data_IF_086190879781
#
_entry.id   IF_086190879781
#
_cell.length_a   1.000
_cell.length_b   1.000
_cell.length_c   1.000
_cell.angle_alpha   90.00
_cell.angle_beta   90.00
_cell.angle_gamma   90.00
#
_symmetry.space_group_name_H-M   'P 1'
#
loop_
_entity.id
_entity.type
_entity.pdbx_description
1 polymer ?
#
# COMPACT_ATOMS: atom_id res chain seq x y z
N UNK A 1 10.91 -22.19 16.14
CA UNK A 1 9.82 -21.49 15.29
C UNK A 1 8.55 -20.93 16.76
N UNK A 2 9.28 -19.25 16.94
CA UNK A 2 7.94 -19.21 17.49
C UNK A 2 6.76 -18.17 16.67
N UNK A 3 5.80 -18.17 15.66
CA UNK A 3 4.85 -17.31 15.65
C UNK A 3 3.85 -16.98 16.13
N UNK A 4 4.46 -15.83 16.66
CA UNK A 4 3.47 -14.71 17.37
C UNK A 4 2.34 -14.04 16.30
N UNK A 5 0.99 -14.17 16.50
CA UNK A 5 0.23 -12.81 16.09
C UNK A 5 -0.68 -11.77 16.69
N UNK A 6 -0.61 -11.14 17.12
CA UNK A 6 -1.25 -10.07 18.16
C UNK A 6 -2.27 -9.17 16.84
N UNK A 7 -3.00 -9.77 17.22
CA UNK A 7 -4.34 -8.72 16.48
C UNK A 7 -5.01 -7.70 17.20
N UNK A 8 -4.78 -6.84 16.68
CA UNK A 8 -5.24 -5.31 17.45
C UNK A 8 -7.13 -5.13 16.38
N UNK A 9 -7.43 -5.70 15.74
CA UNK A 9 -8.92 -5.26 15.24
C UNK A 9 -9.40 -6.02 15.58
N UNK A 10 -11.22 -5.12 16.15
CA UNK A 10 -12.02 -5.85 17.05
C UNK A 10 -12.59 -6.90 15.61
N UNK A 11 -13.39 -8.02 15.74
CA UNK A 11 -13.90 -8.41 14.81
C UNK A 11 -14.85 -7.67 13.82
N UNK A 12 -15.63 -6.53 14.19
CA UNK A 12 -16.86 -5.96 13.71
C UNK A 12 -15.69 -4.75 12.92
N UNK A 13 -14.72 -4.40 13.10
CA UNK A 13 -13.99 -3.51 12.86
C UNK A 13 -14.15 -2.97 11.89
N UNK A 14 -13.47 -4.10 10.70
CA UNK A 14 -13.44 -3.72 8.82
C UNK A 14 -14.41 -3.46 8.67
N UNK A 15 -16.08 -4.46 9.06
CA UNK A 15 -17.26 -4.20 8.99
C UNK A 15 -18.05 -2.73 9.51
N UNK A 16 -17.62 -1.97 10.64
CA UNK A 16 -17.75 -0.89 11.02
C UNK A 16 -17.51 0.35 10.06
N UNK A 17 -15.59 -0.08 9.73
CA UNK A 17 -15.17 0.79 8.95
C UNK A 17 -15.44 1.13 7.42
N UNK A 18 -16.11 -0.07 6.71
CA UNK A 18 -16.46 -0.17 5.35
C UNK A 18 -17.57 0.50 5.82
N UNK A 19 -19.07 0.54 6.61
CA UNK A 19 -20.19 1.50 6.46
C UNK A 19 -20.10 2.40 6.81
N UNK A 20 -19.03 3.26 7.63
CA UNK A 20 -18.76 4.52 7.95
C UNK A 20 -18.20 5.03 6.50
N UNK A 21 -17.15 4.31 5.77
CA UNK A 21 -16.49 4.50 4.98
C UNK A 21 -17.59 4.95 3.39
N UNK A 22 -18.33 3.90 3.16
CA UNK A 22 -19.54 4.19 2.10
C UNK A 22 -20.36 5.70 2.44
N UNK A 23 -20.34 5.40 3.61
CA UNK A 23 -21.95 6.26 4.03
C UNK A 23 -21.04 7.75 3.71
N UNK A 24 -20.08 7.63 3.81
CA UNK A 24 -19.55 9.32 3.88
C UNK A 24 -18.69 9.78 2.69
N UNK A 25 -18.11 8.35 1.57
CA UNK A 25 -17.80 8.98 0.75
C UNK A 25 -18.77 8.66 -0.51
N UNK A 26 -19.96 8.17 -0.50
CA UNK A 26 -21.49 8.12 -1.31
C UNK A 26 -21.99 9.50 -1.31
N UNK A 27 -22.07 10.38 0.62
CA UNK A 27 -22.79 11.41 0.34
C UNK A 27 -22.59 12.60 0.37
N UNK A 28 -20.82 12.63 -0.36
CA UNK A 28 -20.10 14.01 -0.63
C UNK A 28 -20.19 14.36 -1.70
N UNK A 29 -19.42 15.24 -2.44
CA UNK A 29 -19.62 15.96 -3.69
C UNK A 29 -18.13 16.04 -3.77
N UNK A 30 -17.08 15.45 -4.59
CA UNK A 30 -17.60 14.68 -5.49
C UNK A 30 -17.77 13.26 -4.61
N UNK A 31 -18.41 12.22 -5.05
CA UNK A 31 -18.34 10.88 -4.29
C UNK A 31 -16.90 10.56 -4.40
N UNK A 32 -16.44 9.59 -3.36
CA UNK A 32 -15.22 8.82 -3.18
C UNK A 32 -15.67 7.58 -2.80
N UNK A 33 -14.66 6.31 -2.85
CA UNK A 33 -14.45 5.77 -2.08
C UNK A 33 -12.85 5.17 -1.75
N UNK A 34 -12.66 4.94 -0.15
CA UNK A 34 -11.22 4.94 0.44
C UNK A 34 -10.67 3.31 -0.70
N UNK A 35 -9.37 3.20 -0.96
CA UNK A 35 -8.61 2.30 -1.67
C UNK A 35 -8.22 1.12 -0.63
N UNK A 36 -8.04 1.64 0.18
CA UNK A 36 -8.17 -0.03 1.13
C UNK A 36 -9.19 -1.03 1.35
N UNK A 37 -10.76 -0.63 0.28
CA UNK A 37 -11.65 -1.50 0.04
C UNK A 37 -11.50 -2.03 -1.47
N UNK A 38 -10.02 -2.38 -2.13
CA UNK A 38 -10.43 -3.10 -3.48
C UNK A 38 -9.91 -4.42 -2.65
N UNK A 39 -8.95 -4.30 -1.77
CA UNK A 39 -8.20 -5.83 -1.13
C UNK A 39 -8.86 -6.50 -0.58
N UNK A 40 -10.11 -7.28 -1.11
CA UNK A 40 -10.80 -8.17 -0.40
C UNK A 40 -9.66 -9.59 -1.13
N UNK A 41 -10.18 -10.51 -1.23
CA UNK A 41 -9.53 -11.95 -1.96
C UNK A 41 -9.15 -11.88 -3.40
N UNK A 42 -10.69 -11.61 -4.08
CA UNK A 42 -10.71 -11.55 -5.47
C UNK A 42 -9.46 -9.91 -5.91
N UNK A 43 -9.52 -8.86 -5.23
CA UNK A 43 -9.03 -7.48 -5.84
C UNK A 43 -7.37 -8.16 -5.18
N UNK A 44 -7.03 -8.25 -4.25
CA UNK A 44 -6.04 -9.20 -4.00
C UNK A 44 -5.23 -9.73 -4.76
N UNK A 45 -5.99 -10.95 -5.22
CA UNK A 45 -5.65 -12.09 -6.63
C UNK A 45 -5.91 -11.02 -8.42
N UNK A 46 -6.11 -9.62 -8.46
CA UNK A 46 -6.72 -8.87 -9.46
C UNK A 46 -5.09 -7.64 -9.36
N UNK A 47 -4.80 -7.79 -7.86
CA UNK A 47 -3.70 -6.15 -7.70
C UNK A 47 -1.93 -7.20 -8.15
N UNK A 48 -2.21 -8.42 -7.82
CA UNK A 48 -0.95 -9.42 -8.01
C UNK A 48 -1.37 -9.82 -9.21
N UNK A 49 -2.13 -10.09 -10.37
CA UNK A 49 -2.16 -9.81 -12.08
C UNK A 49 -1.41 -8.51 -11.97
N UNK A 50 -1.94 -7.40 -11.82
CA UNK A 50 -1.38 -6.01 -11.93
C UNK A 50 -0.15 -6.01 -12.33
N UNK A 51 0.72 -6.06 -11.23
CA UNK A 51 2.26 -6.60 -10.80
C UNK A 51 2.60 -6.77 -11.86
N UNK A 52 2.21 -7.75 -12.74
CA UNK A 52 2.94 -8.45 -13.91
C UNK A 52 2.40 -7.96 -15.01
N UNK A 53 1.76 -6.90 -15.38
CA UNK A 53 1.17 -6.01 -16.52
C UNK A 53 2.42 -5.59 -17.47
N UNK A 54 2.88 -5.89 -18.40
CA UNK A 54 3.61 -5.20 -19.25
C UNK A 54 3.76 -3.47 -19.26
N UNK A 55 2.63 -2.90 -18.89
CA UNK A 55 2.46 -1.23 -18.36
C UNK A 55 2.38 -0.98 -16.77
N UNK A 56 2.65 -1.67 -16.17
CA UNK A 56 2.50 -1.43 -14.83
C UNK A 56 4.06 -2.05 -14.31
N UNK A 57 4.98 -0.76 -14.46
CA UNK A 57 6.21 -0.70 -14.32
C UNK A 57 6.61 -0.82 -12.52
N UNK A 58 5.66 -0.53 -11.36
CA UNK A 58 6.33 0.28 -10.39
C UNK A 58 6.84 -1.52 -9.54
N UNK A 59 6.33 -2.43 -9.85
CA UNK A 59 6.52 -3.76 -8.98
C UNK A 59 8.10 -3.97 -9.44
N UNK A 60 7.97 -4.06 -10.53
CA UNK A 60 9.48 -5.13 -11.36
C UNK A 60 10.59 -3.91 -11.06
N UNK A 61 10.38 -2.84 -11.71
CA UNK A 61 11.11 -1.62 -11.49
C UNK A 61 11.88 -1.57 -9.70
N UNK A 62 10.75 -1.49 -8.52
CA UNK A 62 11.30 -1.86 -7.79
C UNK A 62 12.02 -3.05 -7.36
N UNK A 63 11.41 -3.93 -7.51
CA UNK A 63 12.36 -5.49 -7.22
C UNK A 63 13.48 -5.85 -8.06
N UNK A 64 13.74 -5.16 -9.18
CA UNK A 64 15.45 -5.12 -10.19
C UNK A 64 16.56 -4.00 -8.93
N UNK A 65 15.57 -2.52 -8.19
CA UNK A 65 16.60 -2.18 -7.20
C UNK A 65 16.84 -2.79 -6.18
N UNK A 66 15.44 -3.58 -5.77
CA UNK A 66 16.24 -4.13 -4.52
C UNK A 66 16.87 -5.39 -4.67
N UNK A 67 17.31 -6.50 -5.61
CA UNK A 67 18.05 -7.02 -6.23
C UNK A 67 19.34 -6.63 -6.23
N UNK A 68 19.21 -5.51 -6.74
CA UNK A 68 20.73 -4.85 -6.89
C UNK A 68 21.37 -4.36 -5.75
N UNK A 69 20.49 -3.75 -4.80
CA UNK A 69 21.01 -3.10 -3.65
C UNK A 69 20.49 -3.61 -2.02
N UNK A 70 20.15 -4.97 -1.99
CA UNK A 70 19.44 -5.47 -0.28
C UNK A 70 21.01 -5.26 0.17
N UNK A 71 22.18 -5.82 -0.37
CA UNK A 71 23.57 -6.25 0.31
C UNK A 71 23.80 -4.51 0.83
N UNK A 72 23.63 -3.22 0.15
CA UNK A 72 24.00 -2.43 0.95
C UNK A 72 23.00 -1.46 1.50
N UNK A 73 21.58 -2.27 1.15
CA UNK A 73 20.76 -1.22 2.37
C UNK A 73 20.94 -2.18 4.05
N UNK A 74 20.93 -3.36 3.95
CA UNK A 74 21.02 -3.99 4.96
C UNK A 74 22.70 -3.95 6.00
N UNK A 75 23.34 -3.79 5.21
CA UNK A 75 24.98 -3.74 5.56
C UNK A 75 24.48 -1.93 6.31
N UNK A 76 24.30 -1.31 5.37
CA UNK A 76 23.67 0.55 5.97
C UNK A 76 22.85 0.54 7.20
N UNK A 77 22.12 -0.34 7.08
CA UNK A 77 20.71 -0.41 8.01
C UNK A 77 21.58 -1.13 9.53
N UNK A 78 22.18 -2.09 9.55
CA UNK A 78 23.22 -2.76 10.41
C UNK A 78 22.00 -3.47 11.26
N UNK A 79 20.85 -3.56 10.78
CA UNK A 79 19.44 -3.87 11.60
C UNK A 79 19.39 -5.86 11.89
N UNK A 80 18.98 -5.92 12.61
CA UNK A 80 18.90 -7.46 12.95
C UNK A 80 16.95 -8.09 13.09
N UNK A 81 16.70 -7.18 12.63
CA UNK A 81 14.87 -7.01 12.57
C UNK A 81 14.40 -6.74 11.45
N UNK A 82 13.87 -7.03 10.32
CA UNK A 82 12.94 -6.57 9.59
C UNK A 82 11.66 -6.34 9.65
N UNK A 83 10.75 -5.22 9.90
CA UNK A 83 9.50 -4.93 9.86
C UNK A 83 8.77 -4.36 8.54
N UNK A 84 7.69 -5.16 7.86
CA UNK A 84 6.70 -5.03 6.79
C UNK A 84 5.54 -4.24 7.01
N UNK A 85 5.46 -2.96 6.39
CA UNK A 85 4.17 -2.49 6.78
C UNK A 85 3.85 -2.49 5.28
N UNK A 86 2.37 -3.57 5.45
CA UNK A 86 1.66 -3.80 3.92
C UNK A 86 2.10 -5.32 3.55
N UNK A 87 2.18 -5.98 4.14
CA UNK A 87 3.00 -7.13 3.77
C UNK A 87 2.61 -8.24 2.89
N UNK A 88 1.59 -8.22 2.43
CA UNK A 88 1.11 -8.63 1.23
C UNK A 88 1.59 -10.33 1.21
N UNK A 89 2.36 -10.58 -0.25
CA UNK A 89 3.04 -12.31 -0.22
C UNK A 89 4.26 -11.98 0.01
N UNK A 90 4.70 -10.81 0.39
CA UNK A 90 6.24 -10.45 0.74
C UNK A 90 7.06 -11.00 0.05
N UNK A 91 7.31 -11.11 -1.42
CA UNK A 91 8.29 -11.47 -2.48
C UNK A 91 9.27 -10.82 -2.53
N UNK A 92 9.32 -8.86 -2.41
CA UNK A 92 10.20 -8.66 -2.33
C UNK A 92 11.14 -8.10 -1.23
N UNK A 93 10.49 -8.73 -0.08
CA UNK A 93 10.98 -8.62 1.03
C UNK A 93 11.92 -9.97 1.45
N UNK A 94 11.64 -10.74 0.85
CA UNK A 94 12.74 -11.88 0.25
C UNK A 94 13.68 -11.46 0.68
N UNK A 95 14.23 -10.34 -0.52
CA UNK A 95 15.60 -10.17 -0.98
C UNK A 95 16.09 -9.47 0.05
N UNK A 96 15.31 -8.58 0.80
CA UNK A 96 16.38 -8.30 2.13
C UNK A 96 16.33 -8.97 2.92
N UNK A 97 15.57 -9.95 3.61
CA UNK A 97 15.43 -11.43 4.24
C UNK A 97 17.33 -11.80 4.46
N UNK A 98 17.07 -12.03 2.73
CA UNK A 98 18.38 -13.30 2.17
C UNK A 98 19.43 -12.44 2.57
N UNK A 99 19.74 -11.11 2.08
CA UNK A 99 20.94 -10.03 2.86
C UNK A 99 21.03 -9.92 3.90
N UNK A 100 19.99 -10.08 4.58
CA UNK A 100 20.21 -9.86 6.37
C UNK A 100 20.72 -11.06 6.24
N UNK A 101 20.24 -12.32 6.20
CA UNK A 101 20.93 -13.58 6.33
C UNK A 101 22.42 -14.02 6.33
N UNK A 102 22.61 -13.67 5.07
CA UNK A 102 23.70 -13.92 4.38
C UNK A 102 25.21 -12.79 4.72
N UNK A 103 24.84 -11.51 5.56
CA UNK A 103 25.02 -10.96 6.83
C UNK A 103 25.53 -11.14 8.00
N UNK A 104 24.66 -12.62 8.14
CA UNK A 104 24.84 -12.92 9.97
C UNK A 104 23.78 -12.19 10.83
N UNK A 105 22.97 -11.25 10.01
CA UNK A 105 22.31 -10.00 11.41
C UNK A 105 21.04 -10.78 11.72
N UNK A 106 20.50 -11.36 10.51
CA UNK A 106 18.89 -12.00 10.76
C UNK A 106 18.34 -12.40 11.67
N UNK A 107 17.53 -12.14 12.51
CA UNK A 107 16.86 -12.51 14.12
C UNK A 107 15.14 -12.78 14.20
N UNK A 108 14.40 -11.53 13.81
CA UNK A 108 13.33 -11.25 13.32
C UNK A 108 12.58 -11.08 12.27
N UNK A 109 11.26 -10.99 12.09
CA UNK A 109 10.39 -10.71 10.83
C UNK A 109 9.23 -10.22 11.78
N UNK A 110 8.66 -8.90 11.76
CA UNK A 110 7.32 -8.04 12.07
C UNK A 110 6.53 -7.85 10.84
N UNK A 111 5.95 -8.67 10.40
CA UNK A 111 4.78 -7.85 9.21
C UNK A 111 3.87 -7.55 10.18
N UNK A 112 3.65 -6.59 9.48
CA UNK A 112 2.10 -5.50 9.91
C UNK A 112 0.99 -5.41 9.02
N UNK A 113 0.10 -6.11 8.89
CA UNK A 113 -1.47 -5.77 7.52
C UNK A 113 -2.38 -5.98 8.37
N UNK A 114 -3.67 -5.61 7.42
CA UNK A 114 -5.16 -5.34 8.10
C UNK A 114 -5.46 -6.68 7.96
N UNK A 115 -4.98 -7.90 7.28
CA UNK A 115 -5.33 -9.15 6.98
C UNK A 115 -4.58 -10.03 7.87
N UNK A 116 -5.29 -10.21 9.32
CA UNK A 116 -4.31 -11.73 9.76
C UNK A 116 -5.00 -12.62 8.61
N UNK A 117 -5.64 -13.16 8.46
CA UNK A 117 -5.16 -14.17 7.11
C UNK A 117 -3.87 -14.42 6.49
N UNK A 118 -3.64 -13.28 5.64
CA UNK A 118 -2.64 -13.47 4.84
C UNK A 118 -0.83 -13.25 5.83
N UNK A 119 -1.43 -12.34 6.77
CA UNK A 119 -0.25 -12.38 8.31
C UNK A 119 0.33 -14.02 8.27
N UNK A 120 -0.93 -14.47 8.23
CA UNK A 120 -0.25 -16.38 9.06
C UNK A 120 0.24 -16.69 8.04
N UNK A 121 -0.53 -16.15 6.83
CA UNK A 121 -0.29 -17.61 5.18
C UNK A 121 1.43 -16.93 4.76
N UNK A 122 1.87 -15.88 5.26
CA UNK A 122 3.15 -15.04 5.03
C UNK A 122 4.24 -15.43 6.04
N UNK A 123 3.71 -15.48 7.09
CA UNK A 123 4.50 -15.94 8.20
C UNK A 123 4.75 -17.24 8.58
N UNK A 124 3.87 -18.42 8.15
CA UNK A 124 3.95 -20.05 7.55
C UNK A 124 4.99 -20.02 6.87
N UNK A 125 5.14 -19.06 5.75
CA UNK A 125 5.96 -19.53 4.58
C UNK A 125 7.24 -18.89 5.10
N UNK A 126 7.28 -17.90 5.42
CA UNK A 126 8.87 -17.02 6.17
C UNK A 126 9.27 -17.95 7.45
N UNK A 127 8.47 -18.51 8.33
CA UNK A 127 9.27 -19.42 9.14
C UNK A 127 9.57 -20.61 8.51
N UNK A 128 9.20 -21.34 7.86
CA UNK A 128 9.85 -22.40 6.65
C UNK A 128 11.10 -22.08 6.13
N UNK A 129 10.97 -20.79 5.57
CA UNK A 129 12.16 -20.52 4.37
C UNK A 129 13.62 -19.94 5.09
N UNK A 130 12.98 -19.45 6.70
CA UNK A 130 14.20 -19.06 7.71
C UNK A 130 14.07 -19.92 8.91
N UNK A 131 14.85 -20.79 8.96
CA UNK A 131 14.62 -21.54 10.27
C UNK A 131 15.16 -20.97 10.83
N UNK A 132 14.58 -21.30 12.41
CA UNK A 132 15.27 -20.12 13.48
C UNK A 132 15.14 -18.56 13.76
N UNK A 133 14.27 -18.06 12.58
CA UNK A 133 13.69 -16.56 12.60
C UNK A 133 13.10 -16.55 13.97
N UNK A 134 12.55 -15.34 14.40
CA UNK A 134 11.52 -15.12 15.36
C UNK A 134 10.26 -14.61 14.38
N UNK A 135 9.18 -14.27 14.34
CA UNK A 135 8.29 -13.94 13.85
C UNK A 135 7.13 -13.69 14.71
N UNK A 136 6.91 -12.42 14.74
CA UNK A 136 5.76 -11.50 15.52
C UNK A 136 4.90 -10.43 14.69
N UNK A 137 4.11 -11.37 13.89
CA UNK A 137 2.93 -10.45 13.35
C UNK A 137 2.48 -9.48 13.75
N UNK A 138 1.76 -8.78 13.18
CA UNK A 138 0.68 -7.67 13.82
C UNK A 138 -0.47 -7.37 13.01
N UNK A 139 -1.75 -7.85 13.26
CA UNK A 139 -2.48 -7.43 12.61
C UNK A 139 -3.37 -5.62 13.02
N UNK A 140 -3.25 -4.70 12.71
CA UNK A 140 -3.64 -3.40 12.89
C UNK A 140 -3.63 -2.89 11.34
N UNK A 141 -4.43 -1.33 11.48
CA UNK A 141 -4.65 -0.59 10.77
C UNK A 141 -2.99 0.47 11.23
N UNK A 142 -2.33 0.63 10.06
CA UNK A 142 -1.26 1.88 9.98
C UNK A 142 -1.88 3.50 10.25
N UNK A 143 -2.75 3.65 10.16
CA UNK A 143 -3.17 4.39 10.77
C UNK A 143 -3.74 4.58 12.19
N UNK A 144 -3.79 3.72 12.72
CA UNK A 144 -4.06 3.85 14.58
C UNK A 144 -3.10 3.26 14.72
N UNK A 145 -2.82 1.72 14.42
CA UNK A 145 -1.50 1.01 15.33
C UNK A 145 -0.51 1.01 15.30
N UNK A 146 0.82 1.65 14.57
CA UNK A 146 2.07 2.03 14.44
C UNK A 146 2.52 1.66 15.42
N UNK A 147 2.17 2.18 16.94
CA UNK A 147 2.75 1.93 17.90
C UNK A 147 2.61 0.68 18.82
N UNK A 148 1.35 -0.63 18.03
CA UNK A 148 1.82 -1.91 18.57
C UNK A 148 2.76 -2.61 18.25
N UNK A 149 3.33 -1.67 17.25
CA UNK A 149 4.82 -2.77 16.82
C UNK A 149 5.73 -2.89 17.60
N UNK A 150 6.37 -3.90 17.67
CA UNK A 150 7.27 -4.23 19.28
C UNK A 150 8.45 -3.74 18.73
N UNK A 151 9.06 -2.88 20.08
CA UNK A 151 10.10 -1.85 19.48
C UNK A 151 11.33 -2.91 20.34
N UNK A 152 12.12 -4.14 19.70
CA UNK A 152 13.07 -4.82 19.91
C UNK A 152 13.50 -5.07 18.77
N UNK A 153 15.25 -5.29 18.99
CA UNK A 153 16.01 -5.19 18.42
C UNK A 153 16.63 -3.79 17.57
N UNK A 154 17.43 -3.70 16.44
CA UNK A 154 17.53 -2.82 15.39
C UNK A 154 16.92 -2.95 14.34
N UNK A 155 15.45 -2.26 14.03
CA UNK A 155 14.72 -2.26 13.02
C UNK A 155 15.57 -1.86 11.94
N UNK A 156 14.79 -2.35 10.90
CA UNK A 156 14.96 -1.76 8.92
C UNK A 156 13.21 -2.05 9.26
N UNK A 157 12.54 -0.70 9.05
CA UNK A 157 11.23 -0.48 8.46
C UNK A 157 10.97 -0.54 7.00
N UNK A 158 10.65 -1.31 6.12
CA UNK A 158 10.23 -1.40 5.49
C UNK A 158 9.13 -0.97 4.62
N UNK A 159 8.77 0.21 4.01
CA UNK A 159 7.64 0.17 3.37
C UNK A 159 7.38 1.06 1.47
N UNK A 160 7.15 0.06 0.77
CA UNK A 160 7.26 -0.68 -0.72
C UNK A 160 6.10 0.04 -1.59
N UNK A 161 6.63 -0.47 -2.67
CA UNK A 161 5.18 0.00 -3.84
C UNK A 161 4.88 0.81 -4.28
N UNK A 162 5.86 2.01 -3.52
CA UNK A 162 4.73 3.34 -3.02
C UNK A 162 3.34 3.23 -2.93
N UNK A 163 3.17 2.66 -1.75
CA UNK A 163 1.92 2.38 -0.98
C UNK A 163 1.78 4.03 -0.50
N UNK A 164 2.82 4.62 0.00
CA UNK A 164 2.67 6.13 0.39
C UNK A 164 2.10 6.80 -0.51
N UNK A 165 2.29 6.62 -1.49
CA UNK A 165 1.61 7.66 -2.99
C UNK A 165 0.29 7.39 -2.51
N UNK A 166 -0.70 6.67 -2.12
CA UNK A 166 -1.98 6.75 -1.63
C UNK A 166 -2.60 7.38 -0.58
N UNK A 167 -1.64 8.28 0.17
CA UNK A 167 -1.56 8.87 1.16
C UNK A 167 -1.36 10.61 0.50
N UNK A 168 -2.32 11.62 0.46
CA UNK A 168 -2.41 12.57 0.36
C UNK A 168 -1.58 13.48 1.22
N UNK A 169 -1.42 14.80 0.68
CA UNK A 169 -0.29 15.22 1.36
C UNK A 169 -0.34 15.84 3.00
N UNK A 170 -1.23 16.24 3.46
CA UNK A 170 -1.70 15.91 4.85
C UNK A 170 -1.36 14.99 5.40
N UNK A 171 -2.56 13.63 5.36
CA UNK A 171 -1.97 12.14 5.82
C UNK A 171 -1.02 11.57 5.88
N UNK A 172 0.24 11.65 4.52
CA UNK A 172 1.01 11.12 4.52
C UNK A 172 2.16 11.85 5.27
N UNK A 173 2.05 13.53 5.77
CA UNK A 173 3.16 13.68 6.37
C UNK A 173 2.56 13.48 8.12
N UNK A 174 1.15 13.26 8.32
CA UNK A 174 0.49 12.96 9.76
C UNK A 174 1.54 11.44 10.08
N UNK A 175 0.97 10.00 8.55
CA UNK A 175 1.67 9.12 8.71
C UNK A 175 3.16 9.05 8.94
N UNK A 176 4.31 9.24 8.56
CA UNK A 176 5.67 9.58 8.59
C UNK A 176 5.55 10.10 9.18
N UNK A 177 5.27 11.00 10.45
CA UNK A 177 5.49 11.65 11.71
C UNK A 177 5.25 10.40 12.80
N UNK A 178 3.88 10.06 12.77
CA UNK A 178 3.53 9.18 13.80
C UNK A 178 5.01 7.74 13.50
N UNK A 179 4.92 7.23 12.32
CA UNK A 179 5.89 6.47 11.97
C UNK A 179 7.53 6.88 12.65
N UNK A 180 7.98 7.64 11.95
CA UNK A 180 9.11 8.14 13.21
C UNK A 180 9.32 8.35 14.07
N UNK A 181 8.30 8.68 14.96
CA UNK A 181 8.06 8.61 16.53
C UNK A 181 7.86 7.44 16.84
N UNK A 182 7.72 6.08 16.43
CA UNK A 182 8.10 5.07 16.72
C UNK A 182 9.71 4.43 16.69
N UNK A 183 10.42 5.05 15.84
CA UNK A 183 12.01 4.46 15.62
C UNK A 183 12.54 5.25 16.86
N UNK A 184 13.67 4.37 16.85
CA UNK A 184 14.18 4.45 18.16
C UNK A 184 16.01 4.99 17.08
N UNK A 185 16.78 5.79 17.77
CA UNK A 185 18.02 6.14 17.28
C UNK A 185 18.73 5.58 16.03
N UNK A 186 18.78 4.01 16.56
CA UNK A 186 19.40 3.27 15.68
C UNK A 186 18.76 2.35 14.51
N UNK A 187 17.05 2.53 14.47
CA UNK A 187 16.10 2.35 13.80
C UNK A 187 16.57 3.03 11.83
N UNK A 188 15.93 2.26 10.84
CA UNK A 188 15.58 2.43 9.51
C UNK A 188 14.52 2.87 9.41
N UNK A 189 14.46 3.39 8.61
CA UNK A 189 13.06 3.26 7.21
C UNK A 189 13.43 3.76 6.02
N UNK A 190 13.21 2.02 5.06
CA UNK A 190 13.32 1.90 3.74
C UNK A 190 11.94 2.44 3.23
N UNK A 191 12.03 3.49 2.21
CA UNK A 191 10.91 4.23 1.48
C UNK A 191 10.64 3.59 0.49
N UNK A 192 10.25 3.34 -0.53
CA UNK A 192 9.78 3.31 -1.78
C UNK A 192 8.70 4.80 -2.25
N UNK A 193 9.41 5.13 -3.71
CA UNK A 193 8.55 6.01 -4.06
C UNK A 193 8.57 6.00 -5.08
N UNK A 194 7.61 5.98 -6.23
CA UNK A 194 7.05 6.36 -7.66
C UNK A 194 7.88 7.69 -8.21
N UNK A 195 8.41 7.92 -9.21
CA UNK A 195 8.71 8.98 -9.52
C UNK A 195 7.91 9.54 -10.44
N UNK A 196 7.90 11.11 -10.47
CA UNK A 196 7.23 11.57 -11.40
C UNK A 196 8.32 11.36 -13.30
N UNK A 197 7.27 10.73 -14.10
CA UNK A 197 7.28 10.51 -15.37
C UNK A 197 6.66 11.00 -16.63
N UNK A 198 7.06 10.14 -17.41
CA UNK A 198 5.92 10.52 -18.99
C UNK A 198 4.62 10.06 -18.28
N UNK A 199 3.32 11.61 -18.67
CA UNK A 199 2.50 10.91 -18.07
C UNK A 199 1.60 10.11 -18.96
N UNK A 200 1.74 9.81 -19.64
CA UNK A 200 1.14 9.12 -20.72
C UNK A 200 1.47 7.19 -19.85
N UNK A 201 2.88 7.55 -19.72
CA UNK A 201 3.34 6.27 -18.90
C UNK A 201 2.78 5.75 -17.91
N UNK A 202 2.42 6.80 -16.88
CA UNK A 202 1.65 6.90 -15.64
C UNK A 202 0.03 6.69 -16.08
N UNK A 203 -0.47 7.22 -17.34
CA UNK A 203 -1.84 6.87 -16.87
C UNK A 203 -1.99 5.31 -17.24
N UNK A 204 -1.40 4.75 -18.78
CA UNK A 204 -1.06 3.03 -19.05
C UNK A 204 -0.76 2.43 -17.93
N UNK A 205 -0.13 2.89 -17.13
CA UNK A 205 0.27 1.66 -15.62
C UNK A 205 -1.29 1.62 -15.11
N UNK A 206 -2.08 2.59 -14.85
CA UNK A 206 -3.37 2.02 -14.32
C UNK A 206 -4.44 2.30 -15.64
N UNK A 207 -4.26 2.09 -16.50
CA UNK A 207 -5.21 1.69 -17.63
C UNK A 207 -4.67 0.71 -18.71
N UNK A 208 -4.65 -0.35 -18.09
CA UNK A 208 -3.46 -1.40 -19.14
C UNK A 208 -4.57 -1.90 -20.43
N UNK A 209 -4.09 -2.08 -21.19
CA UNK A 209 -4.83 -2.79 -22.83
C UNK A 209 -5.62 -4.31 -22.49
N UNK A 210 -5.19 -5.13 -21.26
CA UNK A 210 -5.85 -5.83 -20.80
C UNK A 210 -7.37 -5.82 -20.20
N UNK A 211 -7.47 -4.30 -19.52
CA UNK A 211 -8.54 -4.25 -18.78
C UNK A 211 -8.28 -4.86 -17.25
N UNK A 212 -7.31 -5.22 -16.41
CA UNK A 212 -6.99 -6.20 -15.53
C UNK A 212 -7.23 -4.62 -14.07
N UNK A 213 -6.68 -3.75 -14.33
CA UNK A 213 -7.27 -2.39 -13.57
C UNK A 213 -8.31 -1.86 -13.45
N UNK A 214 -8.74 -1.83 -14.87
CA UNK A 214 -10.28 -1.84 -14.85
C UNK A 214 -11.29 -2.81 -13.96
N UNK A 215 -11.01 -4.18 -13.98
CA UNK A 215 -11.99 -5.09 -13.39
C UNK A 215 -11.48 -4.69 -11.80
N UNK A 216 -9.96 -4.41 -11.44
CA UNK A 216 -9.97 -4.22 -9.55
C UNK A 216 -10.77 -3.18 -9.54
N UNK A 217 -10.42 -1.77 -10.24
CA UNK A 217 -11.65 -0.52 -9.85
C UNK A 217 -12.67 -0.69 -9.66
N UNK A 218 -13.34 -1.46 -10.90
CA UNK A 218 -14.84 -1.80 -10.17
C UNK A 218 -14.89 -3.16 -9.07
N UNK A 219 -14.12 -4.09 -8.78
CA UNK A 219 -14.11 -4.53 -8.16
C UNK A 219 -14.71 -4.18 -6.37
N UNK A 220 -14.08 -2.61 -5.69
CA UNK A 220 -14.86 -2.01 -5.08
C UNK A 220 -16.27 -1.71 -4.89
N UNK A 221 -16.81 -2.33 -5.86
CA UNK A 221 -18.52 -2.24 -5.87
C UNK A 221 -19.29 -3.55 -6.13
N UNK A 222 -18.44 -4.78 -6.15
CA UNK A 222 -18.84 -5.68 -5.85
C UNK A 222 -18.27 -6.11 -4.28
N UNK A 223 -17.73 -5.52 -3.82
CA UNK A 223 -17.23 -5.66 -2.03
C UNK A 223 -18.85 -4.82 -1.38
N UNK A 224 -18.65 -3.78 -1.71
CA UNK A 224 -19.79 -3.24 -1.72
C UNK A 224 -21.44 -3.63 -1.18
N UNK A 225 -21.48 -4.31 -2.99
CA UNK A 225 -22.64 -4.86 -3.15
C UNK A 225 -22.55 -5.96 -1.76
N UNK A 226 -22.05 -7.03 -1.70
CA UNK A 226 -21.75 -8.15 -1.17
C UNK A 226 -21.72 -7.65 0.59
N UNK A 227 -20.74 -6.99 1.08
CA UNK A 227 -20.73 -6.26 2.52
C UNK A 227 -21.40 -5.70 2.95
N UNK A 228 -22.47 -4.77 1.87
CA UNK A 228 -23.72 -3.77 2.84
C UNK A 228 -25.10 -3.78 1.90
N UNK A 229 -25.02 -5.20 1.20
CA UNK A 229 -26.02 -5.86 0.40
C UNK A 229 -26.50 -4.42 -0.45
N UNK A 230 -25.73 -4.07 -1.43
CA UNK A 230 -26.00 -2.95 -2.09
C UNK A 230 -26.26 -3.36 -3.60
N UNK A 231 -26.76 -2.88 -4.66
CA UNK A 231 -27.04 -3.21 -6.01
C UNK A 231 -26.29 -2.37 -7.27
N UNK A 232 -24.95 -2.17 -6.76
CA UNK A 232 -24.29 -1.44 -8.09
C UNK A 232 -24.21 -2.49 -9.04
N UNK A 233 -24.45 -1.85 -10.14
CA UNK A 233 -24.46 -2.64 -11.81
C UNK A 233 -23.07 -2.11 -12.06
N UNK A 234 -22.35 -3.11 -11.66
CA UNK A 234 -20.62 -2.92 -12.42
C UNK A 234 -20.59 -2.27 -13.60
N UNK A 235 -21.38 -3.30 -14.82
CA UNK A 235 -21.42 -2.74 -16.00
C UNK A 235 -21.26 -1.50 -16.45
N UNK A 236 -22.09 -0.63 -15.49
CA UNK A 236 -22.66 0.60 -15.65
C UNK A 236 -21.27 1.66 -15.42
N UNK A 237 -20.40 1.56 -14.94
CA UNK A 237 -19.52 2.16 -13.99
C UNK A 237 -18.14 2.22 -15.44
N UNK A 238 -17.49 3.23 -16.24
CA UNK A 238 -16.49 2.97 -16.79
C UNK A 238 -15.14 3.10 -16.17
N UNK A 239 -14.34 2.47 -16.38
CA UNK A 239 -12.36 2.66 -15.09
C UNK A 239 -12.34 3.99 -16.07
N UNK A 240 -11.73 4.65 -15.37
CA UNK A 240 -11.15 5.96 -15.67
C UNK A 240 -10.20 6.33 -14.93
N UNK A 241 -8.57 6.18 -15.70
CA UNK A 241 -7.25 6.71 -15.01
C UNK A 241 -7.51 8.27 -15.26
N UNK A 242 -6.55 9.17 -14.86
CA UNK A 242 -5.97 10.51 -15.10
C UNK A 242 -4.70 10.76 -14.42
N UNK A 243 -4.14 11.54 -15.45
CA UNK A 243 -2.69 11.91 -14.29
C UNK A 243 -3.61 13.50 -14.18
N UNK A 244 -3.30 13.90 -12.97
CA UNK A 244 -3.36 15.61 -12.00
C UNK A 244 -2.20 16.45 -12.28
N UNK A 245 -1.88 16.68 -13.06
CA UNK A 245 -0.44 17.24 -13.02
C UNK A 245 -0.44 18.35 -11.83
N UNK A 246 -1.27 19.01 -11.57
CA UNK A 246 -1.45 20.15 -10.30
C UNK A 246 -0.65 19.80 -9.28
N UNK A 247 -1.55 18.31 -8.73
CA UNK A 247 -1.10 17.66 -7.84
C UNK A 247 0.12 16.30 -7.84
N UNK A 248 0.31 16.35 -9.19
CA UNK A 248 1.81 15.22 -9.63
C UNK A 248 1.03 13.94 -8.95
N UNK A 249 -0.07 13.57 -9.21
CA UNK A 249 -0.42 11.60 -8.87
C UNK A 249 -1.49 11.53 -10.09
N UNK A 250 -1.53 10.20 -9.84
CA UNK A 250 -2.62 9.82 -11.25
C UNK A 250 -3.57 9.41 -10.23
N UNK A 251 -5.18 9.60 -10.61
CA UNK A 251 -5.96 9.40 -10.06
C UNK A 251 -7.21 8.04 -10.94
N UNK A 252 -7.43 6.98 -9.67
CA UNK A 252 -8.53 6.25 -10.78
C UNK A 252 -9.78 6.72 -10.24
N UNK A 253 -10.50 6.48 -11.14
CA UNK A 253 -12.27 6.80 -11.19
C UNK A 253 -13.22 5.55 -12.07
N UNK A 254 -14.30 5.74 -11.29
CA UNK A 254 -15.30 5.05 -11.83
C UNK A 254 -16.36 6.29 -12.61
N UNK A 255 -16.74 6.08 -13.62
CA UNK A 255 -18.05 7.06 -14.41
C UNK A 255 -18.97 6.57 -14.74
N UNK A 256 -20.23 6.84 -14.17
CA UNK A 256 -21.63 6.29 -14.48
C UNK A 256 -21.40 6.30 -16.00
N UNK A 257 -21.92 5.32 -16.67
CA UNK A 257 -22.48 5.67 -18.45
C UNK A 257 -24.41 6.24 -18.37
N UNK A 258 -24.76 5.49 -18.03
CA UNK A 258 -26.05 6.21 -17.68
C UNK A 258 -26.33 6.66 -16.06
N UNK A 259 -27.79 7.27 -16.27
CA UNK A 259 -27.85 7.33 -14.26
C UNK A 259 -28.18 6.58 -13.71
N UNK A 260 -27.83 6.54 -12.76
CA UNK A 260 -27.77 5.02 -11.61
C UNK A 260 -28.58 5.60 -10.36
N UNK A 261 -29.33 4.64 -9.85
CA UNK A 261 -30.08 4.43 -8.56
C UNK A 261 -29.17 3.17 -7.89
N UNK A 262 -28.47 3.41 -6.38
CA UNK A 262 -28.07 2.43 -5.86
C UNK A 262 -28.22 2.39 -4.74
N UNK A 263 -29.33 1.47 -4.42
CA UNK A 263 -29.57 0.96 -3.15
C UNK A 263 -28.63 0.47 -2.26
N UNK A 264 -28.18 1.22 -0.93
CA UNK A 264 -27.54 -0.35 -0.20
C UNK A 264 -27.85 -0.09 1.00
N UNK A 265 -28.76 -1.78 1.34
CA UNK A 265 -29.57 -1.99 2.09
C UNK A 265 -29.29 -1.70 3.87
N UNK A 266 -28.10 -2.36 3.62
CA UNK A 266 -27.61 -2.06 5.36
C UNK A 266 -27.51 -1.06 5.68
N UNK A 267 -27.51 0.07 4.99
CA UNK A 267 -27.05 1.50 5.11
C UNK A 267 -28.42 2.29 5.51
N UNK A 268 -29.50 1.54 4.62
CA UNK A 268 -30.86 2.43 4.66
C UNK A 268 -30.36 4.21 3.70
N UNK A 269 -29.87 4.00 2.49
CA UNK A 269 -28.96 4.86 2.05
C UNK A 269 -28.95 4.64 0.57
N UNK A 270 -29.79 5.48 -0.18
CA UNK A 270 -29.85 5.18 -1.64
C UNK A 270 -29.07 6.79 -2.04
N UNK A 271 -28.23 6.24 -3.56
CA UNK A 271 -27.53 7.22 -4.02
C UNK A 271 -27.48 7.25 -5.28
N UNK A 272 -27.68 8.52 -5.98
CA UNK A 272 -27.85 8.98 -7.58
C UNK A 272 -26.59 9.26 -7.97
N UNK A 273 -26.15 8.60 -9.26
CA UNK A 273 -25.32 9.05 -9.84
C UNK A 273 -25.98 9.44 -11.33
N UNK A 274 -25.69 10.56 -12.11
CA UNK A 274 -25.84 11.15 -12.97
C UNK A 274 -24.99 10.75 -14.28
N UNK A 275 -25.34 10.96 -15.23
CA UNK A 275 -24.94 10.25 -16.43
C UNK A 275 -23.39 10.76 -16.80
N UNK A 276 -22.08 10.46 -16.58
CA UNK A 276 -21.03 11.15 -16.74
C UNK A 276 -20.71 11.77 -15.45
N UNK A 277 -21.00 11.21 -14.50
CA UNK A 277 -20.53 11.49 -12.54
C UNK A 277 -19.68 10.67 -12.29
N UNK A 278 -18.45 11.14 -12.22
CA UNK A 278 -17.17 10.50 -11.87
C UNK A 278 -17.29 10.48 -9.99
N UNK A 279 -16.61 8.96 -9.68
CA UNK A 279 -16.94 8.74 -8.07
C UNK A 279 -14.49 8.19 -8.32
N UNK A 280 -14.15 8.96 -7.68
CA UNK A 280 -12.51 8.49 -7.10
C UNK A 280 -12.79 7.42 -6.14
N UNK A 281 -11.64 6.36 -6.37
CA UNK A 281 -11.47 5.49 -5.77
C UNK A 281 -10.18 5.31 -5.71
N UNK A 282 -8.95 5.93 -6.36
CA UNK A 282 -8.15 5.76 -5.83
C UNK A 282 -7.14 7.33 -6.00
N UNK A 283 -5.78 7.42 -5.29
CA UNK A 283 -5.31 8.48 -5.87
C UNK A 283 -3.77 7.33 -5.90
N UNK A 284 -2.77 7.68 -6.32
CA UNK A 284 -1.47 7.36 -6.59
C UNK A 284 -0.22 8.76 -6.59
N UNK A 285 0.40 9.53 -6.07
CA UNK A 285 1.32 10.06 -5.68
C UNK A 285 2.14 9.80 -6.13
N UNK A 286 2.71 11.12 -7.40
CA UNK A 286 4.39 10.36 -7.70
C UNK A 286 5.44 11.80 -7.57
N UNK A 287 6.61 11.22 -6.99
CA UNK A 287 7.19 11.77 -6.01
C UNK A 287 8.26 12.47 -6.97
N UNK A 288 9.31 13.31 -6.59
CA UNK A 288 10.43 14.14 -6.92
C UNK A 288 11.05 13.75 -6.19
N UNK A 289 12.47 13.64 -6.49
CA UNK A 289 13.77 12.73 -5.46
C UNK A 289 13.55 13.94 -4.18
N UNK A 290 13.95 15.31 -4.69
CA UNK A 290 14.32 16.37 -3.58
C UNK A 290 12.80 16.41 -2.89
N UNK A 291 12.24 16.38 -3.27
CA UNK A 291 10.11 16.64 -2.61
C UNK A 291 10.15 15.17 -1.66
N UNK A 292 11.03 14.11 -1.75
CA UNK A 292 11.34 13.00 -0.94
C UNK A 292 11.72 13.36 0.13
N UNK A 293 13.47 13.40 0.04
CA UNK A 293 14.24 14.39 1.05
C UNK A 293 13.88 15.23 1.93
N UNK A 294 12.68 16.17 1.50
CA UNK A 294 12.24 17.27 1.66
C UNK A 294 11.35 16.82 3.15
N UNK A 295 10.37 16.01 2.60
CA UNK A 295 9.26 14.92 3.64
C UNK A 295 9.36 14.33 4.56
N UNK A 296 11.02 13.14 4.36
CA UNK A 296 11.59 12.91 5.15
C UNK A 296 11.75 13.87 6.52
N UNK A 297 12.32 14.25 6.01
CA UNK A 297 13.14 15.75 7.11
C UNK A 297 12.43 16.33 7.77
N UNK A 298 10.91 17.27 7.21
CA UNK A 298 10.04 17.32 7.84
C UNK A 298 9.11 16.28 9.13
N UNK A 299 9.26 15.20 9.17
CA UNK A 299 8.96 13.94 9.58
C UNK A 299 9.64 13.69 10.62
N UNK A 300 11.04 14.26 10.77
CA UNK A 300 12.19 14.05 11.39
C UNK A 300 13.15 13.02 11.25
N UNK A 301 12.96 12.69 9.80
CA UNK A 301 13.91 11.48 9.55
C UNK A 301 14.63 11.81 8.23
N UNK A 302 16.17 11.52 8.45
CA UNK A 302 17.34 11.96 7.72
C UNK A 302 17.60 11.20 6.42
N UNK A 303 17.75 11.75 5.64
CA UNK A 303 17.76 10.46 4.18
C UNK A 303 19.15 10.23 4.03
N UNK A 304 19.96 8.88 4.57
CA UNK A 304 21.35 8.91 4.08
C UNK A 304 21.82 8.30 2.92
N UNK A 305 20.21 7.45 2.70
CA UNK A 305 20.52 7.25 0.64
C UNK A 305 19.50 6.85 0.08
N UNK A 306 19.73 6.66 -1.34
CA UNK A 306 18.61 7.03 -2.26
C UNK A 306 19.54 6.14 -3.32
N UNK A 307 18.92 5.25 -3.83
CA UNK A 307 18.59 4.08 -4.62
C UNK A 307 17.59 4.33 -6.14
N UNK A 308 17.94 4.10 -7.04
CA UNK A 308 17.06 4.01 -8.32
C UNK A 308 17.20 3.25 -9.32
N UNK A 309 16.54 2.72 -10.26
CA UNK A 309 16.66 2.22 -11.32
C UNK A 309 17.45 2.92 -12.32
N UNK A 310 18.07 2.24 -13.46
CA UNK A 310 18.76 2.57 -14.62
C UNK A 310 17.79 4.24 -15.33
N UNK A 311 16.46 3.53 -14.98
CA UNK A 311 15.85 4.36 -16.38
C UNK A 311 15.83 6.05 -15.13
N UNK A 312 15.07 5.99 -14.33
CA UNK A 312 15.09 6.98 -12.67
C UNK A 312 13.42 6.98 -12.74
N UNK A 313 13.07 5.79 -12.86
CA UNK A 313 11.48 5.62 -12.61
C UNK A 313 10.96 5.07 -11.36
N UNK A 314 11.64 4.44 -10.57
CA UNK A 314 11.20 4.01 -9.24
C UNK A 314 12.55 4.50 -8.27
N UNK A 315 12.15 5.28 -6.96
CA UNK A 315 13.36 5.70 -5.88
C UNK A 315 13.08 4.80 -4.32
N UNK A 316 14.07 4.11 -4.19
CA UNK A 316 14.09 3.78 -2.40
C UNK A 316 15.24 4.82 -2.11
N UNK A 317 14.41 5.41 -0.59
CA UNK A 317 15.47 5.75 0.69
C UNK A 317 15.43 4.99 1.47
N UNK A 318 16.87 5.03 2.14
CA UNK A 318 16.69 4.74 2.93
C UNK A 318 17.43 6.08 4.30
N UNK A 319 16.05 5.96 5.53
CA UNK A 319 16.41 7.24 6.26
C UNK A 319 15.99 6.38 7.77
N UNK A 320 17.11 7.73 8.73
CA UNK A 320 17.19 7.24 10.13
C UNK A 320 16.75 8.60 10.98
N UNK A 321 16.37 8.38 11.81
CA UNK A 321 15.99 9.49 12.86
C UNK A 321 17.33 10.33 12.80
#
# INVERSE_FOLDING_TARGET
MTLSLSNYLAADSAAAALRRDVRDGLTQTPKTLPPKWFYDSVGSDLFDQITRLPEYYPTRTEAQILRERSAEITAAAGADTLVELGSGTSEKTRMLLDAMRAGGSLRRFIPFDVDAGVLRAAGDAIGREYPGIEIDAVCGDFEEHLGKIPRVGRRLVVFLGSTIGNLTPGPRMDFLSALADTLQPDDSLLLGTDLVKESERLVRAYDDSAGVTAAFNRNVLAVVNRELDADFDLDAFDHVAKWNSVEERTEMWLRARTPQQVRIAALDLDVAYAAGEEMLTEVSCKFRPDGVAAELAKAGLRQTHWWTDSAGDFGLSLAVK
#
